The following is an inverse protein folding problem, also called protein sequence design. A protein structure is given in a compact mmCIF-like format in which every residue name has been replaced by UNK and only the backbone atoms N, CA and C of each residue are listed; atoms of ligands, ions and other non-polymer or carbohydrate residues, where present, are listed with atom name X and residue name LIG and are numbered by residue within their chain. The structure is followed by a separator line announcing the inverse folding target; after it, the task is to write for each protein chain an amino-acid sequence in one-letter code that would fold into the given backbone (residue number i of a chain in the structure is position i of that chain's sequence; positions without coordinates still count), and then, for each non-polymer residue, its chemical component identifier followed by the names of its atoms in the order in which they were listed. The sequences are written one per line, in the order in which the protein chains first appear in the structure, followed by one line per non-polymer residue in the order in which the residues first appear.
data_IF_214352930995
#
_entry.id   IF_214352930995
#
_cell.length_a   1.000
_cell.length_b   1.000
_cell.length_c   1.000
_cell.angle_alpha   90.00
_cell.angle_beta   90.00
_cell.angle_gamma   90.00
#
_symmetry.space_group_name_H-M   'P 1'
#
loop_
_entity.id
_entity.type
_entity.pdbx_description
1 polymer ?
#
# COMPACT_ATOMS: atom_id res chain seq x y z
N UNK A 1 0.11 7.93 -44.25
CA UNK A 1 0.42 9.44 -43.38
C UNK A 1 1.64 9.70 -44.48
N UNK A 2 1.61 10.95 -45.00
CA UNK A 2 3.13 11.07 -45.95
C UNK A 2 4.10 11.25 -44.76
N UNK A 3 5.52 11.14 -46.00
CA UNK A 3 6.90 10.92 -44.58
C UNK A 3 7.23 12.01 -43.86
N UNK A 4 6.66 13.26 -44.50
CA UNK A 4 7.00 14.65 -44.23
C UNK A 4 6.02 14.83 -42.92
N UNK A 5 4.72 14.89 -42.69
CA UNK A 5 3.74 14.35 -41.54
C UNK A 5 4.61 13.68 -40.49
N UNK A 6 5.14 12.27 -40.56
CA UNK A 6 6.01 11.70 -39.93
C UNK A 6 7.22 12.21 -39.11
N UNK A 7 7.71 12.71 -40.07
CA UNK A 7 9.01 13.65 -39.94
C UNK A 7 8.98 14.65 -39.01
N UNK A 8 7.97 15.66 -39.13
CA UNK A 8 7.41 16.53 -37.89
C UNK A 8 6.87 15.79 -36.67
N UNK A 9 6.14 14.91 -36.71
CA UNK A 9 5.75 14.14 -35.28
C UNK A 9 6.59 14.10 -34.82
N UNK A 10 7.53 13.08 -35.60
CA UNK A 10 8.92 12.49 -34.81
C UNK A 10 9.56 13.71 -34.00
N UNK A 11 9.70 14.78 -34.68
CA UNK A 11 10.39 16.20 -34.43
C UNK A 11 9.74 16.69 -32.68
N UNK A 12 8.51 16.74 -33.16
CA UNK A 12 7.74 16.82 -31.71
C UNK A 12 7.97 16.18 -30.59
N UNK A 13 8.05 14.97 -30.81
CA UNK A 13 7.85 14.09 -29.91
C UNK A 13 9.65 13.93 -28.93
N UNK A 14 10.65 14.04 -30.24
CA UNK A 14 12.02 14.05 -29.60
C UNK A 14 11.69 15.47 -28.61
N UNK A 15 11.54 16.82 -28.61
CA UNK A 15 11.14 17.87 -28.17
C UNK A 15 10.90 17.51 -27.18
N UNK A 16 9.71 16.89 -26.84
CA UNK A 16 9.05 16.22 -25.38
C UNK A 16 10.02 15.50 -24.60
N UNK A 17 10.58 14.83 -25.24
CA UNK A 17 11.47 13.94 -24.29
C UNK A 17 12.49 15.16 -23.70
N UNK A 18 12.98 16.31 -24.66
CA UNK A 18 14.35 16.58 -24.15
C UNK A 18 13.58 17.58 -22.87
N UNK A 19 12.34 18.37 -23.18
CA UNK A 19 11.56 19.01 -21.84
C UNK A 19 11.77 18.33 -20.90
N UNK A 20 11.24 17.07 -20.67
CA UNK A 20 11.11 15.95 -20.03
C UNK A 20 12.36 15.62 -18.96
N UNK A 21 13.60 15.65 -19.73
CA UNK A 21 15.12 15.43 -19.26
C UNK A 21 15.15 16.69 -18.37
N UNK A 22 15.34 17.99 -18.78
CA UNK A 22 15.59 19.42 -18.94
C UNK A 22 14.81 19.74 -17.28
N UNK A 23 13.38 18.77 -17.33
CA UNK A 23 12.76 19.34 -16.06
C UNK A 23 12.70 18.75 -14.91
N UNK A 24 13.17 17.30 -15.39
CA UNK A 24 13.91 16.13 -14.25
C UNK A 24 15.36 17.09 -13.55
N UNK A 25 16.01 17.59 -14.41
CA UNK A 25 17.16 18.22 -13.80
C UNK A 25 17.04 19.41 -13.30
N UNK A 26 15.74 20.50 -13.94
CA UNK A 26 15.29 21.17 -12.78
C UNK A 26 15.01 20.45 -10.81
N UNK A 27 14.45 19.69 -11.37
CA UNK A 27 13.95 18.82 -10.24
C UNK A 27 14.76 18.20 -9.42
N UNK A 28 15.85 17.86 -10.02
CA UNK A 28 17.33 17.50 -8.92
C UNK A 28 17.86 18.03 -8.14
N UNK A 29 18.19 19.77 -8.74
CA UNK A 29 18.83 20.65 -8.56
C UNK A 29 17.51 21.58 -7.54
N UNK A 30 16.97 20.93 -7.38
CA UNK A 30 15.63 21.65 -6.45
C UNK A 30 15.56 20.52 -5.14
N UNK A 31 16.63 19.10 -4.86
CA UNK A 31 16.06 18.39 -3.78
C UNK A 31 14.48 17.84 -4.31
N UNK A 32 14.13 17.56 -5.67
CA UNK A 32 12.96 16.88 -5.63
C UNK A 32 13.63 15.63 -6.78
N UNK A 33 14.37 14.75 -5.62
CA UNK A 33 14.75 13.22 -6.21
C UNK A 33 14.14 12.63 -7.08
N UNK A 34 12.41 12.15 -6.27
CA UNK A 34 11.19 11.24 -6.73
C UNK A 34 10.72 11.58 -8.13
N UNK A 35 10.65 12.82 -7.86
CA UNK A 35 9.90 13.76 -9.24
C UNK A 35 11.14 13.90 -10.25
N UNK A 36 12.14 14.27 -9.96
CA UNK A 36 12.85 14.01 -11.03
C UNK A 36 13.26 12.45 -11.88
N UNK A 37 13.55 11.72 -10.83
CA UNK A 37 13.89 10.43 -11.31
C UNK A 37 12.70 9.82 -12.26
N UNK A 38 11.15 10.42 -11.39
CA UNK A 38 10.03 9.71 -12.64
C UNK A 38 10.38 10.17 -14.06
N UNK A 39 10.22 11.70 -13.77
CA UNK A 39 10.35 12.37 -15.60
C UNK A 39 11.34 11.90 -16.36
N UNK A 40 12.75 11.66 -15.66
CA UNK A 40 13.90 10.80 -16.21
C UNK A 40 12.73 9.35 -17.04
N UNK A 41 13.12 8.48 -16.29
CA UNK A 41 12.14 7.08 -16.57
C UNK A 41 11.17 7.22 -17.77
N UNK A 42 10.01 8.48 -17.66
CA UNK A 42 9.31 8.42 -18.41
C UNK A 42 9.91 8.95 -19.33
N UNK A 43 10.69 10.13 -19.82
CA UNK A 43 11.61 10.34 -21.21
C UNK A 43 12.06 9.32 -21.77
N UNK A 44 12.95 8.28 -21.03
CA UNK A 44 13.57 7.03 -21.59
C UNK A 44 12.67 6.60 -21.99
N UNK A 45 11.49 5.90 -21.37
CA UNK A 45 10.62 5.12 -22.00
C UNK A 45 9.95 5.56 -23.43
N UNK A 46 9.17 6.94 -23.24
CA UNK A 46 8.87 7.71 -24.43
C UNK A 46 9.95 7.79 -25.61
N UNK A 47 11.07 7.96 -25.37
CA UNK A 47 12.29 7.79 -26.46
C UNK A 47 12.72 6.55 -26.87
N UNK A 48 12.39 5.28 -25.94
CA UNK A 48 12.73 3.91 -26.04
C UNK A 48 11.43 3.82 -27.12
N UNK A 49 10.11 4.04 -26.97
CA UNK A 49 8.88 3.43 -27.58
C UNK A 49 9.29 4.24 -28.88
N UNK A 50 9.76 5.36 -29.24
CA UNK A 50 9.66 6.21 -30.24
C UNK A 50 11.18 5.64 -31.55
N UNK A 51 11.78 4.84 -30.84
CA UNK A 51 12.94 3.90 -31.47
C UNK A 51 14.38 5.74 -31.36
N UNK A 52 14.05 6.40 -30.78
CA UNK A 52 15.55 7.36 -30.60
C UNK A 52 16.45 6.30 -29.98
N UNK A 53 16.17 6.15 -29.24
CA UNK A 53 18.10 5.48 -28.60
C UNK A 53 18.94 4.39 -29.87
N UNK A 54 19.94 4.76 -29.99
CA UNK A 54 20.35 3.85 -30.48
C UNK A 54 20.81 2.60 -30.18
N UNK A 55 21.29 1.01 -30.58
CA UNK A 55 21.31 0.23 -30.42
C UNK A 55 21.75 -0.66 -29.22
N UNK A 56 22.57 0.78 -28.26
CA UNK A 56 23.01 0.50 -27.16
C UNK A 56 22.43 0.95 -25.82
N UNK A 57 21.78 -0.03 -25.25
CA UNK A 57 22.10 -0.17 -23.58
C UNK A 57 20.89 -0.89 -23.12
N UNK A 58 21.20 -2.79 -23.53
CA UNK A 58 20.52 -3.24 -22.48
C UNK A 58 21.22 -3.97 -21.56
N UNK A 59 20.70 -2.99 -20.34
CA UNK A 59 20.79 -2.59 -19.29
C UNK A 59 19.63 -1.66 -18.33
N UNK A 60 18.77 -2.63 -17.59
CA UNK A 60 18.13 -1.87 -16.94
C UNK A 60 17.49 -1.14 -16.80
N UNK A 61 16.38 -0.57 -18.00
CA UNK A 61 15.50 0.41 -18.22
C UNK A 61 14.06 0.10 -17.33
N UNK A 62 13.82 0.67 -16.28
CA UNK A 62 12.63 0.78 -15.13
C UNK A 62 11.05 0.56 -16.46
N UNK A 63 10.90 0.10 -17.18
CA UNK A 63 9.88 -0.06 -18.19
C UNK A 63 8.57 -0.26 -17.83
N UNK A 64 7.47 0.18 -18.19
CA UNK A 64 6.26 -0.50 -17.13
C UNK A 64 5.68 -1.53 -17.66
N UNK A 65 6.40 -2.78 -18.45
CA UNK A 65 6.49 -4.01 -18.85
C UNK A 65 7.62 -4.69 -17.85
N UNK A 66 8.61 -3.83 -17.52
CA UNK A 66 9.45 -4.85 -16.56
C UNK A 66 8.35 -4.56 -14.96
N UNK A 67 8.27 -3.57 -14.85
CA UNK A 67 7.21 -3.34 -13.30
C UNK A 67 5.70 -4.76 -13.57
N UNK A 68 4.92 -4.62 -14.83
CA UNK A 68 3.84 -5.68 -14.73
C UNK A 68 5.10 -7.30 -14.66
N UNK A 69 5.70 -7.15 -15.38
CA UNK A 69 6.16 -8.85 -15.24
C UNK A 69 6.64 -9.15 -13.70
N UNK A 70 7.30 -8.03 -13.00
CA UNK A 70 7.58 -8.09 -11.10
C UNK A 70 6.25 -8.17 -10.85
N UNK A 71 5.23 -7.49 -11.00
CA UNK A 71 3.93 -7.83 -10.57
C UNK A 71 3.01 -9.15 -10.66
N UNK A 72 3.06 -9.46 -11.99
CA UNK A 72 2.50 -10.58 -12.03
C UNK A 72 3.32 -12.26 -11.37
N UNK A 73 4.93 -12.00 -11.79
CA UNK A 73 5.43 -13.00 -10.92
C UNK A 73 5.25 -12.94 -9.63
N UNK A 74 5.47 -11.84 -9.16
CA UNK A 74 4.83 -11.19 -7.25
C UNK A 74 3.52 -12.21 -7.15
N UNK A 75 2.49 -11.86 -7.80
CA UNK A 75 1.35 -12.15 -7.66
C UNK A 75 0.68 -13.87 -7.64
N UNK A 76 1.71 -14.49 -8.71
CA UNK A 76 1.36 -15.59 -9.04
C UNK A 76 2.58 -16.45 -7.52
N UNK A 77 3.53 -15.97 -7.09
CA UNK A 77 4.21 -16.71 -6.19
C UNK A 77 3.02 -16.46 -4.49
N UNK A 78 2.52 -15.42 -4.68
CA UNK A 78 1.31 -15.20 -3.87
C UNK A 78 0.54 -16.06 -4.15
N UNK A 79 -0.12 -16.34 -4.72
CA UNK A 79 -1.31 -17.78 -5.45
C UNK A 79 -0.86 -19.05 -4.95
N UNK A 80 0.64 -19.53 -4.90
CA UNK A 80 1.19 -20.79 -5.39
C UNK A 80 1.35 -20.95 -2.96
N UNK A 81 1.84 -19.45 -3.09
CA UNK A 81 2.44 -20.05 -1.78
C UNK A 81 2.71 -18.68 -0.65
N UNK A 82 1.90 -18.09 -0.27
CA UNK A 82 1.72 -16.46 0.44
C UNK A 82 2.70 -16.41 1.79
N UNK A 83 3.78 -17.17 1.74
CA UNK A 83 5.11 -17.47 2.71
C UNK A 83 6.12 -16.26 2.52
N UNK A 84 6.56 -15.13 3.52
CA UNK A 84 7.24 -14.66 3.34
C UNK A 84 8.89 -14.96 2.82
N UNK A 85 9.01 -16.17 3.56
CA UNK A 85 10.63 -17.18 3.16
C UNK A 85 10.49 -17.23 1.70
N UNK A 86 9.27 -17.58 0.98
CA UNK A 86 9.58 -17.69 -0.99
C UNK A 86 9.50 -16.24 -1.40
N UNK A 87 8.68 -14.99 -0.71
CA UNK A 87 8.59 -13.94 -1.67
C UNK A 87 9.40 -13.02 -1.32
N UNK A 88 10.03 -12.78 -0.23
CA UNK A 88 11.37 -11.65 0.36
C UNK A 88 12.64 -11.79 -0.41
N UNK A 89 12.98 -12.87 -0.69
CA UNK A 89 14.00 -13.12 -1.31
C UNK A 89 14.03 -12.52 -2.81
N UNK A 90 12.90 -12.45 -3.84
CA UNK A 90 12.27 -12.46 -4.68
C UNK A 90 12.44 -10.82 -5.11
N UNK A 91 11.54 -10.62 -3.88
CA UNK A 91 11.55 -8.43 -3.51
C UNK A 91 12.95 -8.10 -3.60
N UNK A 92 13.59 -8.72 -2.29
CA UNK A 92 14.88 -8.86 -2.46
C UNK A 92 15.98 -8.20 -3.49
N UNK A 93 15.80 -9.46 -4.54
CA UNK A 93 16.58 -8.93 -5.64
C UNK A 93 16.14 -8.11 -7.01
N UNK A 94 15.04 -7.27 -6.09
CA UNK A 94 14.22 -6.39 -7.40
C UNK A 94 13.62 -5.49 -6.70
N UNK A 95 14.08 -4.59 -5.69
CA UNK A 95 13.97 -3.65 -5.01
C UNK A 95 13.77 -2.78 -5.43
N UNK A 96 14.41 -2.36 -6.73
CA UNK A 96 14.17 -0.86 -7.63
C UNK A 96 12.28 -1.07 -8.01
N UNK A 97 12.09 -1.88 -8.01
CA UNK A 97 10.60 -2.26 -8.38
C UNK A 97 9.90 -1.75 -7.38
N UNK A 98 9.70 -2.07 -6.56
CA UNK A 98 9.03 -1.61 -5.20
C UNK A 98 8.73 0.06 -4.65
N UNK A 99 8.68 0.73 -5.91
CA UNK A 99 8.74 2.22 -5.85
C UNK A 99 7.25 2.63 -6.31
N UNK A 100 6.88 4.24 -6.68
CA UNK A 100 5.76 4.65 -6.92
C UNK A 100 5.25 4.21 -8.23
N UNK A 101 6.14 3.68 -9.11
CA UNK A 101 5.39 3.33 -10.33
C UNK A 101 4.99 2.56 -9.90
N UNK A 102 4.94 0.69 -9.49
CA UNK A 102 4.12 -0.09 -8.89
C UNK A 102 3.22 0.42 -8.46
N UNK A 103 2.54 1.29 -8.03
CA UNK A 103 1.39 1.11 -7.65
C UNK A 103 0.36 1.60 -8.83
N UNK A 104 1.17 2.46 -9.69
CA UNK A 104 0.17 2.23 -10.96
C UNK A 104 -0.15 1.45 -11.66
N UNK A 105 0.69 0.81 -11.72
CA UNK A 105 1.22 -0.60 -12.50
C UNK A 105 -0.50 -1.51 -12.02
N UNK A 106 -0.09 -1.96 -10.58
CA UNK A 106 -1.00 -2.14 -10.07
C UNK A 106 -2.32 -1.88 -10.30
N UNK A 107 -2.55 -0.57 -10.04
CA UNK A 107 -4.02 -0.02 -10.05
C UNK A 107 -4.59 -0.17 -11.93
N UNK A 108 -3.77 -0.12 -12.39
CA UNK A 108 -4.19 0.13 -14.19
C UNK A 108 -4.10 -1.76 -14.26
N UNK A 109 -3.02 -2.43 -14.19
CA UNK A 109 -3.64 -3.85 -13.82
C UNK A 109 -4.94 -4.37 -13.55
N UNK A 110 -5.36 -3.57 -12.45
CA UNK A 110 -6.52 -4.62 -11.10
C UNK A 110 -7.56 -3.75 -12.11
N UNK A 111 -7.74 -2.31 -12.46
CA UNK A 111 -8.71 -1.92 -13.34
C UNK A 111 -8.67 -2.66 -13.98
N UNK A 112 -8.61 -3.16 -14.92
CA UNK A 112 -8.68 -3.46 -16.29
C UNK A 112 -8.90 -5.14 -15.93
N UNK A 113 -8.32 -5.92 -15.21
CA UNK A 113 -8.55 -7.34 -15.06
C UNK A 113 -10.07 -7.14 -14.21
N UNK A 114 -10.10 -6.75 -12.91
CA UNK A 114 -11.40 -6.68 -11.80
C UNK A 114 -12.52 -6.47 -13.41
N UNK A 115 -12.61 -5.45 -14.40
CA UNK A 115 -13.33 -5.21 -14.96
C UNK A 115 -13.80 -6.71 -15.72
N UNK A 116 -13.24 -7.32 -16.07
CA UNK A 116 -12.63 -8.18 -17.52
C UNK A 116 -13.11 -10.16 -16.67
N UNK A 117 -13.55 -9.95 -15.50
CA UNK A 117 -14.05 -11.43 -14.84
C UNK A 117 -15.27 -11.26 -14.18
N UNK A 118 -16.05 -12.29 -13.70
CA UNK A 118 -16.76 -12.37 -13.14
C UNK A 118 -16.51 -11.87 -11.37
N UNK A 119 -17.81 -12.54 -10.68
CA UNK A 119 -17.33 -11.72 -9.39
C UNK A 119 -16.61 -12.93 -8.41
N UNK A 120 -16.44 -14.24 -8.70
CA UNK A 120 -15.95 -15.15 -8.50
C UNK A 120 -14.77 -15.29 -8.60
N UNK A 121 -13.72 -15.09 -9.43
CA UNK A 121 -12.78 -14.74 -10.32
C UNK A 121 -11.97 -13.73 -9.72
N UNK A 122 -12.61 -12.22 -9.23
CA UNK A 122 -13.12 -10.91 -8.99
C UNK A 122 -12.29 -11.02 -7.25
N UNK A 123 -13.16 -11.59 -6.49
CA UNK A 123 -12.80 -12.40 -5.31
C UNK A 123 -11.72 -12.92 -4.80
N UNK A 124 -10.99 -14.22 -6.00
CA UNK A 124 -10.10 -14.51 -5.76
C UNK A 124 -8.71 -13.61 -6.02
N UNK A 125 -8.90 -12.85 -7.64
CA UNK A 125 -8.14 -11.84 -7.53
C UNK A 125 -7.70 -10.89 -6.10
N UNK A 126 -8.60 -10.23 -6.18
CA UNK A 126 -8.65 -9.40 -4.71
C UNK A 126 -7.77 -9.80 -3.56
N UNK A 127 -7.67 -11.06 -3.01
CA UNK A 127 -7.49 -12.12 -2.44
C UNK A 127 -5.79 -12.23 -2.22
N UNK A 128 -5.46 -12.35 -3.70
CA UNK A 128 -3.98 -12.34 -4.01
C UNK A 128 -3.28 -11.00 -3.90
N UNK A 129 -4.21 -9.93 -4.57
CA UNK A 129 -3.56 -8.03 -4.05
C UNK A 129 -3.53 -7.99 -2.76
N UNK A 130 -4.76 -8.85 -1.75
CA UNK A 130 -4.46 -8.01 -0.28
C UNK A 130 -3.16 -8.95 0.31
N UNK A 131 -2.94 -10.55 -0.03
CA UNK A 131 -2.02 -10.88 0.26
C UNK A 131 -0.60 -10.30 0.14
N UNK A 132 -0.30 -9.89 -1.15
CA UNK A 132 0.82 -8.87 -1.47
C UNK A 132 0.95 -7.80 -0.72
N UNK A 133 -0.40 -7.30 -0.31
CA UNK A 133 -0.76 -5.72 0.65
C UNK A 133 0.29 -6.17 1.72
N UNK A 134 -0.35 -6.99 2.44
CA UNK A 134 -0.08 -7.55 3.50
C UNK A 134 1.33 -7.81 4.05
N UNK A 135 2.28 -8.48 2.76
CA UNK A 135 3.17 -8.98 2.62
C UNK A 135 4.69 -7.60 2.64
N UNK A 136 4.12 -6.91 1.39
CA UNK A 136 4.76 -5.69 1.37
C UNK A 136 4.59 -4.52 2.32
N UNK A 137 3.69 -4.63 3.19
CA UNK A 137 3.67 -3.50 4.83
C UNK A 137 4.45 -4.58 5.34
N UNK A 138 4.85 -5.44 5.86
CA UNK A 138 5.91 -6.04 7.00
C UNK A 138 6.93 -6.06 6.39
N UNK A 139 7.40 -5.79 4.96
CA UNK A 139 9.04 -5.89 4.33
C UNK A 139 9.94 -4.68 4.57
N UNK A 140 10.73 -4.93 4.78
CA UNK A 140 11.87 -3.96 5.76
C UNK A 140 13.10 -3.50 4.63
N UNK A 141 13.42 -4.40 3.75
CA UNK A 141 14.32 -3.69 3.00
C UNK A 141 13.57 -2.81 1.65
N UNK A 142 14.56 -2.31 1.18
CA UNK A 142 14.09 -0.87 0.23
C UNK A 142 13.79 0.25 0.84
N UNK A 143 12.86 1.21 0.41
CA UNK A 143 12.25 2.16 0.81
C UNK A 143 10.57 1.52 1.43
N UNK A 144 10.92 1.56 3.02
CA UNK A 144 9.86 1.69 3.88
C UNK A 144 8.81 2.10 3.56
N UNK A 145 9.04 3.31 3.18
CA UNK A 145 8.12 4.71 2.92
C UNK A 145 7.33 3.91 1.66
N UNK A 146 7.56 3.43 0.36
CA UNK A 146 7.27 2.95 -0.69
C UNK A 146 6.14 1.93 -0.48
N UNK A 147 6.83 0.85 0.36
CA UNK A 147 6.11 -0.41 0.91
C UNK A 147 4.95 0.21 1.73
N UNK A 148 4.96 0.79 2.12
CA UNK A 148 3.51 1.20 2.95
C UNK A 148 2.93 1.79 1.82
N UNK A 149 2.77 3.13 1.01
CA UNK A 149 1.94 3.25 -0.11
C UNK A 149 1.34 2.25 -1.04
N UNK A 150 2.34 1.39 -1.37
CA UNK A 150 2.10 0.47 -2.00
C UNK A 150 0.82 -0.79 -1.49
N UNK A 151 1.37 -0.86 -0.12
CA UNK A 151 0.23 -1.56 0.89
C UNK A 151 -0.98 -0.79 0.77
N UNK A 152 -1.16 0.68 1.11
CA UNK A 152 -2.37 1.25 1.22
C UNK A 152 -3.34 1.07 -0.19
N UNK A 153 -2.57 1.23 -1.19
CA UNK A 153 -2.91 0.47 -2.66
C UNK A 153 -3.79 -0.01 -2.90
N UNK A 154 -2.71 -1.48 -2.49
CA UNK A 154 -3.23 -3.26 -2.42
C UNK A 154 -4.60 -3.20 -1.91
N UNK A 155 -4.72 -2.72 -0.55
CA UNK A 155 -5.90 -2.41 0.42
C UNK A 155 -7.13 -1.95 -0.09
N UNK A 156 -6.88 -0.39 -0.82
CA UNK A 156 -7.86 0.26 -1.74
C UNK A 156 -8.24 -0.32 -3.14
N UNK A 157 -7.46 -1.05 -3.81
CA UNK A 157 -8.18 -1.89 -4.76
C UNK A 157 -9.03 -3.39 -4.16
N UNK A 158 -8.26 -3.70 -3.28
CA UNK A 158 -9.07 -4.97 -2.20
C UNK A 158 -10.20 -4.37 -2.41
N UNK A 159 -10.57 -3.40 -1.63
CA UNK A 159 -11.87 -3.07 -1.22
C UNK A 159 -12.86 -2.64 -2.40
N UNK A 160 -12.43 -2.32 -3.58
CA UNK A 160 -13.54 -2.47 -4.58
C UNK A 160 -14.18 -3.52 -5.09
N UNK A 161 -13.71 -4.65 -4.55
CA UNK A 161 -14.34 -6.30 -4.60
C UNK A 161 -14.82 -6.59 -3.31
N UNK A 162 -13.87 -6.48 -2.58
CA UNK A 162 -14.17 -6.71 -0.63
C UNK A 162 -15.58 -6.01 -0.50
N UNK A 163 -16.63 -5.80 -0.55
CA UNK A 163 -17.45 -5.18 0.28
C UNK A 163 -18.34 -5.38 1.23
N UNK A 164 -18.30 -4.65 2.32
CA UNK A 164 -19.22 -4.64 3.52
C UNK A 164 -20.12 -6.12 3.08
N UNK A 165 -21.33 -5.64 2.17
CA UNK A 165 -22.63 -6.40 2.08
C UNK A 165 -22.03 -7.63 1.52
N UNK A 166 -21.03 -7.82 0.57
CA UNK A 166 -21.08 -9.11 -0.39
C UNK A 166 -20.08 -9.93 0.59
N UNK A 167 -19.28 -9.05 0.95
CA UNK A 167 -17.42 -10.14 1.59
C UNK A 167 -17.23 -9.34 3.06
N UNK A 168 -18.35 -9.19 4.19
CA UNK A 168 -18.22 -8.67 4.90
C UNK A 168 -17.10 -8.99 6.30
N UNK A 169 -16.93 -10.13 6.63
CA UNK A 169 -15.38 -10.56 7.25
C UNK A 169 -14.22 -9.86 5.86
N UNK A 170 -13.95 -10.06 4.75
CA UNK A 170 -12.86 -9.82 3.95
C UNK A 170 -12.68 -8.29 3.74
N UNK A 171 -13.90 -7.61 4.13
CA UNK A 171 -14.09 -6.44 4.37
C UNK A 171 -13.70 -5.26 5.39
N UNK A 172 -14.19 -6.05 6.31
CA UNK A 172 -13.33 -5.85 7.73
C UNK A 172 -11.90 -5.50 7.80
N UNK A 173 -11.29 -7.47 7.62
CA UNK A 173 -9.78 -7.47 7.50
C UNK A 173 -9.18 -6.72 7.00
N UNK A 174 -9.93 -6.38 5.35
CA UNK A 174 -8.81 -5.22 5.06
C UNK A 174 -9.02 -3.69 5.50
N UNK A 175 -9.81 -2.85 5.75
CA UNK A 175 -10.47 -2.15 6.39
C UNK A 175 -8.92 -2.00 8.02
N UNK A 176 -9.19 -2.88 9.14
CA UNK A 176 -7.78 -3.16 10.04
C UNK A 176 -6.77 -2.52 9.63
N UNK A 177 -6.21 -3.90 8.36
CA UNK A 177 -4.95 -3.24 7.88
C UNK A 177 -4.63 -2.55 7.37
N UNK A 178 -5.38 -1.58 6.10
CA UNK A 178 -4.91 0.17 5.94
C UNK A 178 -5.75 0.92 6.74
N UNK A 179 -5.89 0.33 8.09
CA UNK A 179 -6.10 1.78 9.32
C UNK A 179 -4.71 1.06 9.92
N UNK A 180 -3.96 0.11 10.13
CA UNK A 180 -2.70 -0.22 10.55
C UNK A 180 -1.76 0.64 9.56
N UNK A 181 -1.91 0.41 8.59
CA UNK A 181 -0.51 0.89 7.87
C UNK A 181 -0.56 2.28 7.52
N UNK A 182 -2.25 2.88 7.64
CA UNK A 182 -2.10 4.90 8.12
C UNK A 182 -1.38 4.82 9.28
N UNK A 183 -1.54 3.81 10.26
CA UNK A 183 -0.94 4.85 11.48
C UNK A 183 0.65 4.51 11.54
N UNK A 184 0.91 3.63 10.73
CA UNK A 184 2.32 3.66 10.06
C UNK A 184 3.18 4.49 9.09
N UNK A 185 2.62 4.94 8.62
CA UNK A 185 2.55 5.29 7.11
C UNK A 185 3.17 6.58 7.59
N UNK A 186 4.59 6.78 6.71
CA UNK A 186 5.59 7.58 6.58
C UNK A 186 5.18 9.06 6.05
N UNK A 187 4.60 8.72 5.12
CA UNK A 187 4.20 9.49 3.93
C UNK A 187 3.27 10.67 4.41
N UNK A 188 3.06 11.99 4.14
CA UNK A 188 1.58 12.84 4.32
C UNK A 188 1.88 13.10 6.11
N UNK A 189 0.64 14.11 6.05
CA UNK A 189 0.12 14.46 7.45
C UNK A 189 0.12 13.45 8.41
N UNK A 190 0.78 13.48 10.06
CA UNK A 190 0.77 12.39 10.33
C UNK A 190 -0.67 12.62 11.37
N UNK A 191 -0.91 13.59 11.66
CA UNK A 191 -2.24 13.61 11.84
C UNK A 191 -3.58 13.42 11.11
N UNK A 192 -3.45 13.41 9.79
CA UNK A 192 -4.14 12.90 8.60
C UNK A 192 -4.59 11.42 8.70
N UNK A 193 -3.03 11.04 8.32
CA UNK A 193 -3.05 9.34 8.49
C UNK A 193 -3.49 8.98 9.93
N UNK A 194 -3.20 9.31 10.81
CA UNK A 194 -4.47 8.88 12.48
C UNK A 194 -5.76 8.97 12.20
N UNK A 195 -6.20 9.93 11.84
CA UNK A 195 -7.86 10.00 11.88
C UNK A 195 -8.20 9.25 10.71
N UNK A 196 -7.45 8.67 9.67
CA UNK A 196 -7.44 7.47 8.85
C UNK A 196 -7.70 6.60 9.07
N UNK A 197 -6.45 6.34 10.25
CA UNK A 197 -6.52 4.79 11.01
C UNK A 197 -7.92 4.85 11.61
N UNK A 198 -7.99 5.97 12.81
CA UNK A 198 -9.28 6.10 13.22
C UNK A 198 -10.76 5.16 12.27
N UNK A 199 -10.77 6.11 11.66
CA UNK A 199 -12.11 5.93 10.36
C UNK A 199 -11.67 4.20 10.38
N UNK A 200 -10.91 3.49 9.71
CA UNK A 200 -10.49 2.14 9.48
C UNK A 200 -11.05 1.28 10.15
N UNK A 201 -10.39 1.50 11.41
CA UNK A 201 -10.76 0.42 12.73
C UNK A 201 -12.24 1.01 13.14
N UNK A 202 -12.97 2.25 13.04
CA UNK A 202 -14.09 2.38 13.69
C UNK A 202 -14.70 1.25 12.93
N UNK A 203 -14.84 1.47 11.10
CA UNK A 203 -15.69 0.49 10.13
C UNK A 203 -15.54 -0.77 10.30
N UNK A 204 -14.19 -1.07 11.12
CA UNK A 204 -14.13 -2.80 10.96
C UNK A 204 -15.03 -3.36 12.26
N UNK A 205 -14.83 -2.21 12.79
CA UNK A 205 -15.83 -2.81 14.35
C UNK A 205 -17.49 -2.74 14.29
N UNK A 206 -17.71 -2.34 12.94
CA UNK A 206 -19.08 -2.46 12.63
C UNK A 206 -19.54 -4.18 11.97
N UNK A 207 -18.26 -4.44 11.89
CA UNK A 207 -18.81 -6.79 11.61
C UNK A 207 -17.20 -7.06 12.76
N UNK A 208 -16.72 -6.56 13.11
CA UNK A 208 -16.17 -7.32 13.90
C UNK A 208 -16.90 -6.58 15.57
N UNK A 209 -17.66 -7.79 15.97
CA UNK A 209 -18.10 -7.34 17.32
C UNK A 209 -17.63 -8.52 18.11
N UNK A 210 -18.24 -8.29 19.30
CA UNK A 210 -17.05 -9.06 20.57
C UNK A 210 -18.07 -10.08 20.53
N UNK A 211 -19.64 -10.61 20.61
CA UNK A 211 -20.23 -11.64 20.08
C UNK A 211 -19.86 -12.31 18.63
N UNK A 212 -19.73 -11.82 17.79
CA UNK A 212 -19.13 -12.33 16.46
C UNK A 212 -17.91 -13.18 16.01
N UNK A 213 -17.30 -11.69 16.65
CA UNK A 213 -15.48 -12.18 16.29
C UNK A 213 -14.87 -11.68 17.63
N UNK A 214 -14.59 -11.69 18.75
CA UNK A 214 -14.45 -11.49 20.07
C UNK A 214 -12.85 -11.19 19.92
N UNK A 215 -11.91 -12.18 19.52
CA UNK A 215 -10.36 -11.87 19.24
C UNK A 215 -10.24 -10.56 18.04
N UNK A 216 -10.88 -10.42 17.17
CA UNK A 216 -10.14 -9.53 15.98
C UNK A 216 -11.44 -8.57 16.51
N UNK A 217 -12.47 -8.67 17.40
CA UNK A 217 -12.72 -7.45 18.01
C UNK A 217 -11.67 -6.26 18.81
N UNK A 218 -11.42 -7.00 19.86
CA UNK A 218 -10.84 -7.31 20.85
C UNK A 218 -8.94 -6.26 20.24
N UNK A 219 -8.67 -6.69 19.42
CA UNK A 219 -7.25 -6.57 18.86
C UNK A 219 -7.89 -5.07 17.46
N UNK A 220 -8.67 -5.21 17.15
CA UNK A 220 -8.99 -3.71 16.87
C UNK A 220 -9.23 -2.97 17.64
N UNK A 221 -10.17 -3.09 18.68
CA UNK A 221 -10.07 -1.80 19.95
C UNK A 221 -8.59 -1.57 20.03
N UNK A 222 -8.21 -2.44 20.57
CA UNK A 222 -6.69 -2.20 21.17
C UNK A 222 -6.12 -1.50 20.39
N UNK A 223 -5.99 -1.85 18.97
CA UNK A 223 -5.42 -0.53 18.19
C UNK A 223 -5.66 0.37 17.91
N UNK A 224 -7.07 0.56 17.89
CA UNK A 224 -7.87 2.06 18.17
C UNK A 224 -7.38 2.23 20.06
N UNK A 225 -7.43 1.91 21.00
CA UNK A 225 -6.75 2.58 22.34
C UNK A 225 -5.36 4.03 21.58
N UNK A 226 -4.35 2.49 20.64
CA UNK A 226 -3.37 3.17 20.62
C UNK A 226 -3.05 4.37 19.49
N UNK A 227 -3.80 4.26 18.92
CA UNK A 227 -4.23 5.55 17.75
C UNK A 227 -5.02 6.61 18.85
N UNK A 228 -6.05 6.65 19.32
CA UNK A 228 -6.43 7.76 20.28
C UNK A 228 -5.48 8.25 21.51
N UNK A 229 -4.19 7.37 21.41
CA UNK A 229 -3.53 7.82 22.42
C UNK A 229 -2.33 8.72 21.56
N UNK A 230 -1.88 8.39 20.70
CA UNK A 230 -1.23 9.21 19.25
C UNK A 230 -1.78 9.87 19.00
N UNK A 231 -3.17 10.58 18.67
CA UNK A 231 -4.14 11.25 18.42
C UNK A 231 -3.66 12.66 18.47
N UNK A 232 -3.33 13.55 17.34
CA UNK A 232 -2.96 14.74 17.60
C UNK A 232 -4.09 15.63 17.60
N UNK A 233 -5.09 15.51 16.77
CA UNK A 233 -6.44 16.50 16.86
C UNK A 233 -7.40 16.18 17.62
N UNK A 234 -8.06 17.03 18.22
CA UNK A 234 -8.84 17.35 19.70
C UNK A 234 -8.51 17.40 20.44
N UNK A 235 -9.16 17.42 21.95
CA UNK A 235 -8.60 17.79 23.26
C UNK A 235 -7.81 16.46 23.54
N UNK A 236 -6.91 16.51 24.64
CA UNK A 236 -5.88 15.58 24.81
C UNK A 236 -6.29 14.89 26.00
N UNK A 237 -7.12 15.48 26.75
CA UNK A 237 -7.92 14.50 27.93
C UNK A 237 -9.37 13.80 26.79
N UNK A 238 -9.99 14.64 26.39
CA UNK A 238 -11.31 13.36 25.49
C UNK A 238 -10.20 12.07 24.63
N UNK A 239 -9.28 12.47 24.31
CA UNK A 239 -8.69 10.98 23.47
C UNK A 239 -7.64 10.50 23.92
N UNK A 240 -7.54 10.61 25.42
CA UNK A 240 -7.14 9.79 26.30
C UNK A 240 -8.31 9.05 27.06
N UNK A 241 -9.41 9.71 27.15
CA UNK A 241 -10.53 9.15 27.50
C UNK A 241 -11.02 7.75 26.93
N UNK A 242 -10.99 8.36 25.30
CA UNK A 242 -11.44 7.26 24.46
C UNK A 242 -10.55 6.08 23.99
N UNK A 243 -8.94 6.21 24.29
CA UNK A 243 -8.08 5.44 24.37
C UNK A 243 -8.42 4.07 25.77
N UNK A 244 -8.75 4.95 27.21
CA UNK A 244 -8.73 4.04 28.22
C UNK A 244 -9.76 3.42 28.06
N UNK A 245 -10.91 3.73 27.32
CA UNK A 245 -12.12 3.09 26.90
C UNK A 245 -11.72 1.71 26.07
N UNK A 246 -11.24 2.26 24.78
CA UNK A 246 -10.98 1.03 23.73
C UNK A 246 -10.09 0.18 24.37
N UNK A 247 -9.44 0.54 25.27
CA UNK A 247 -8.44 -0.48 26.03
C UNK A 247 -9.17 -1.64 26.97
N UNK A 248 -10.30 -0.49 27.47
CA UNK A 248 -11.35 -1.26 28.63
C UNK A 248 -11.90 -2.49 27.96
N UNK A 249 -12.39 -2.26 26.78
CA UNK A 249 -13.25 -2.93 25.73
C UNK A 249 -12.38 -4.36 25.33
N UNK A 250 -10.93 -4.45 24.83
CA UNK A 250 -10.39 -5.10 24.68
C UNK A 250 -9.78 -5.94 25.69
N UNK A 251 -9.76 -5.20 26.88
CA UNK A 251 -9.31 -6.28 28.60
C UNK A 251 -10.52 -7.53 28.42
N UNK A 252 -11.68 -7.02 28.01
CA UNK A 252 -12.89 -8.36 28.10
C UNK A 252 -12.55 -9.52 27.58
N UNK A 253 -11.98 -9.58 26.44
CA UNK A 253 -11.48 -10.93 25.84
C UNK A 253 -10.03 -11.55 25.95
N UNK A 254 -9.34 -10.45 25.75
CA UNK A 254 -7.48 -10.63 25.87
C UNK A 254 -7.49 -10.62 27.86
N UNK A 255 -8.33 -11.25 28.52
CA UNK A 255 -7.82 -12.23 30.08
C UNK A 255 -6.22 -12.48 30.01
N UNK A 256 -6.34 -12.25 31.01
CA UNK A 256 -4.53 -13.11 31.32
C UNK A 256 -4.68 -14.99 31.55
N UNK A 257 -5.89 -15.34 31.92
CA UNK A 257 -6.19 -16.65 31.46
C UNK A 257 -6.54 -17.72 29.95
N UNK A 258 -7.04 -16.04 29.04
CA UNK A 258 -7.13 -16.73 28.02
C UNK A 258 -6.30 -16.21 26.76
N UNK A 259 -5.61 -15.49 27.01
CA UNK A 259 -4.39 -14.76 26.36
C UNK A 259 -3.35 -13.85 27.16
N UNK A 260 -2.67 -14.78 27.80
CA UNK A 260 -1.60 -14.21 28.55
C UNK A 260 -0.35 -13.40 27.75
N UNK A 261 -0.20 -13.90 27.07
CA UNK A 261 0.97 -12.95 26.27
C UNK A 261 -0.06 -11.27 25.91
N UNK A 262 -1.61 -11.82 25.09
CA UNK A 262 -1.88 -10.40 24.67
C UNK A 262 -1.92 -9.54 25.68
N UNK A 263 -2.34 -10.03 27.08
CA UNK A 263 -2.90 -9.93 27.98
C UNK A 263 -1.18 -8.71 28.27
N UNK A 264 -0.35 -9.40 28.20
CA UNK A 264 0.64 -8.87 28.91
C UNK A 264 1.40 -7.72 27.94
N UNK A 265 1.15 -7.83 27.09
CA UNK A 265 1.34 -6.61 25.71
C UNK A 265 0.31 -5.45 26.12
N UNK A 266 -1.13 -5.68 26.05
CA UNK A 266 -2.17 -4.80 26.67
C UNK A 266 -1.38 -4.21 28.27
N UNK A 267 -1.20 -4.65 29.28
CA UNK A 267 -1.20 -4.07 30.45
C UNK A 267 0.49 -3.25 30.66
N UNK A 268 1.48 -3.96 30.10
CA UNK A 268 3.31 -3.44 29.61
C UNK A 268 3.57 -1.95 29.30
N UNK A 269 2.61 -1.71 28.43
CA UNK A 269 2.26 -0.25 27.72
C UNK A 269 1.59 0.63 28.17
N UNK A 270 1.19 0.24 29.29
CA UNK A 270 -0.13 0.70 30.61
C UNK A 270 1.16 1.03 31.74
N UNK A 271 1.37 0.28 31.85
CA UNK A 271 2.62 0.47 33.50
C UNK A 271 3.74 0.99 33.09
N UNK A 272 4.18 1.01 32.02
CA UNK A 272 5.70 2.18 31.76
C UNK A 272 5.30 3.61 31.89
N UNK A 273 3.93 4.29 31.82
CA UNK A 273 3.80 5.32 31.89
C UNK A 273 2.39 6.16 33.04
N UNK A 274 2.50 5.19 34.03
CA UNK A 274 1.70 6.34 34.89
C UNK A 274 2.53 6.26 36.34
#
# INVERSE_FOLDING_TARGET
MNPESYRKIRNCWMRLVQVMVAVAQQFGNAGRENEARWLLNMAQQLAAALGLLGDETTATANTPQNYLNFLMETLRKVQENPNPQVIYPFWAQNLDKLDENLIYILDSWANDKLASVDTKEAYFIAGNIWYFSELVQKFTLGSIAANKEIAIAGYEITLRVYTKGAFPRDWAVTKLNLAVTYSERIRGNKADNLEKSITGFTEALRVYTEKAFPQSWALTQYNLALIYYDRIRGDKVENLEKSIVANQEALKVYTWEASPQDWALLVSVWKEEG
#
